data_IF_867467422294
#
_entry.id   IF_867467422294
#
_cell.length_a   1.000
_cell.length_b   1.000
_cell.length_c   1.000
_cell.angle_alpha   90.00
_cell.angle_beta   90.00
_cell.angle_gamma   90.00
#
_symmetry.space_group_name_H-M   'P 1'
#
loop_
_entity.id
_entity.type
_entity.pdbx_description
1 polymer ?
#
# COMPACT_ATOMS: atom_id res chain seq x y z
N UNK A 1 -1.02 -19.33 -11.60
CA UNK A 1 -0.89 -17.77 -12.02
C UNK A 1 -0.60 -17.45 -10.33
N UNK A 2 0.26 -16.39 -10.30
CA UNK A 2 0.04 -15.78 -9.18
C UNK A 2 -0.77 -14.99 -8.94
N UNK A 3 -1.25 -14.88 -7.28
CA UNK A 3 -2.28 -13.89 -6.90
C UNK A 3 -1.62 -12.74 -6.03
N UNK A 4 -2.39 -11.87 -6.01
CA UNK A 4 -1.79 -10.94 -5.46
C UNK A 4 -3.14 -9.79 -4.84
N UNK A 5 -3.36 -9.27 -3.67
CA UNK A 5 -3.64 -8.67 -2.62
C UNK A 5 -3.45 -7.26 -2.70
N UNK A 6 -4.17 -6.23 -3.25
CA UNK A 6 -3.92 -4.73 -3.56
C UNK A 6 -4.80 -4.02 -2.10
N UNK A 7 -4.17 -2.95 -1.63
CA UNK A 7 -4.26 -2.16 -0.65
C UNK A 7 -4.27 -0.66 -1.26
N UNK A 8 -5.06 0.17 -0.58
CA UNK A 8 -5.12 2.17 -0.94
C UNK A 8 -4.91 2.80 0.23
N UNK A 9 -3.87 3.31 0.88
CA UNK A 9 -4.01 4.43 1.99
C UNK A 9 -4.00 5.76 1.16
N UNK A 10 -5.20 6.31 1.58
CA UNK A 10 -5.26 7.73 1.23
C UNK A 10 -4.88 8.69 2.57
N UNK A 11 -3.77 9.99 2.04
CA UNK A 11 -3.69 10.89 3.57
C UNK A 11 -4.08 11.83 2.60
N UNK A 12 -4.21 12.96 3.44
CA UNK A 12 -4.40 14.79 3.26
C UNK A 12 -2.91 15.22 2.23
N UNK A 13 -3.12 15.92 1.37
CA UNK A 13 -2.21 16.10 0.73
C UNK A 13 -1.14 16.99 1.95
N UNK A 14 0.21 16.99 1.85
CA UNK A 14 1.13 17.59 2.72
C UNK A 14 1.80 16.72 3.73
N UNK A 15 0.90 15.49 4.45
CA UNK A 15 1.07 14.62 5.32
C UNK A 15 1.47 13.32 4.63
N UNK A 16 3.05 13.33 5.23
CA UNK A 16 3.38 11.79 5.00
C UNK A 16 2.99 11.22 5.67
N UNK A 17 2.85 9.47 5.31
CA UNK A 17 2.76 8.60 5.82
C UNK A 17 3.68 7.95 6.85
N UNK A 18 3.58 8.03 8.05
CA UNK A 18 4.40 7.79 9.25
C UNK A 18 5.24 6.46 8.81
N UNK A 19 6.54 6.71 8.93
CA UNK A 19 8.04 5.78 8.33
C UNK A 19 7.22 4.30 8.72
N UNK A 20 6.86 4.68 10.10
CA UNK A 20 6.25 3.41 11.10
C UNK A 20 5.70 2.40 10.41
N UNK A 21 4.12 3.43 10.18
CA UNK A 21 3.49 2.28 9.16
C UNK A 21 3.68 1.73 7.99
N UNK A 22 4.65 2.41 7.14
CA UNK A 22 5.49 1.78 5.84
C UNK A 22 6.60 0.60 6.24
N UNK A 23 6.95 0.78 7.14
CA UNK A 23 8.00 -0.12 8.00
C UNK A 23 7.03 -1.42 8.27
N UNK A 24 5.94 -1.11 8.96
CA UNK A 24 4.92 -2.02 9.24
C UNK A 24 4.67 -2.99 8.17
N UNK A 25 3.82 -2.12 7.08
CA UNK A 25 3.47 -2.55 5.63
C UNK A 25 4.20 -3.89 5.03
N UNK A 26 5.67 -3.11 4.51
CA UNK A 26 7.22 -3.67 4.26
C UNK A 26 7.11 -4.98 5.14
N UNK A 27 7.15 -5.21 6.28
CA UNK A 27 7.40 -6.01 7.19
C UNK A 27 6.58 -7.32 7.06
N UNK A 28 4.94 -6.89 6.77
CA UNK A 28 4.02 -7.70 6.61
C UNK A 28 3.46 -8.47 4.88
N UNK A 29 4.83 -7.59 4.20
CA UNK A 29 4.64 -8.61 2.77
C UNK A 29 4.10 -7.65 2.12
N UNK A 30 3.72 -6.01 2.17
CA UNK A 30 2.66 -5.17 1.49
C UNK A 30 4.21 -4.62 0.31
N UNK A 31 4.20 -4.55 -1.02
CA UNK A 31 5.13 -3.46 -1.13
C UNK A 31 4.36 -2.41 -2.17
N UNK A 32 5.19 -1.44 -1.98
CA UNK A 32 4.24 -0.16 -2.52
C UNK A 32 4.74 -0.07 -4.50
N UNK A 33 3.82 -0.06 -4.84
CA UNK A 33 4.03 -0.33 -6.31
C UNK A 33 3.45 1.53 -6.65
N UNK A 34 3.16 2.21 -6.15
CA UNK A 34 2.95 3.64 -6.66
C UNK A 34 2.16 4.80 -5.57
N UNK A 35 2.43 5.77 -5.77
CA UNK A 35 2.00 7.24 -5.46
C UNK A 35 1.18 8.11 -6.34
N UNK A 36 -0.33 7.91 -6.06
CA UNK A 36 -0.85 9.36 -6.96
C UNK A 36 -1.29 10.32 -6.14
N UNK A 37 -0.95 11.69 -6.57
CA UNK A 37 -0.90 13.04 -5.79
C UNK A 37 -2.10 13.98 -6.24
N UNK A 38 -3.28 14.18 -5.55
CA UNK A 38 -4.53 14.31 -6.45
C UNK A 38 -4.34 16.18 -5.18
N UNK A 39 -4.00 17.29 -6.24
CA UNK A 39 -3.71 18.28 -6.14
C UNK A 39 -5.07 19.32 -5.54
N UNK A 40 -5.90 19.24 -6.60
CA UNK A 40 -6.84 19.37 -6.27
C UNK A 40 -8.01 19.06 -5.17
N UNK A 41 -7.77 17.81 -4.89
CA UNK A 41 -8.47 17.59 -3.99
C UNK A 41 -7.96 17.40 -2.40
N UNK A 42 -6.73 17.54 -2.58
CA UNK A 42 -5.67 17.75 -1.90
C UNK A 42 -5.52 16.50 -0.89
N UNK A 43 -5.34 15.17 -1.79
CA UNK A 43 -4.88 13.82 -1.37
C UNK A 43 -3.58 12.97 -2.01
N UNK A 44 -3.00 12.67 -0.84
CA UNK A 44 -2.01 11.55 -1.54
C UNK A 44 -2.59 10.14 -1.29
N UNK A 45 -2.76 9.04 -2.67
CA UNK A 45 -2.93 7.66 -2.64
C UNK A 45 -2.00 6.91 -3.03
N UNK A 46 -1.74 6.25 -1.33
CA UNK A 46 -0.45 4.91 -1.78
C UNK A 46 -0.58 3.96 -1.96
N UNK A 47 -0.44 3.08 -3.10
CA UNK A 47 -0.44 1.63 -3.91
C UNK A 47 -0.02 0.62 -3.03
N UNK A 48 -0.55 -0.21 -2.50
CA UNK A 48 0.15 -1.39 -2.33
C UNK A 48 -0.29 -2.79 -2.85
N UNK A 49 0.91 -3.62 -3.11
CA UNK A 49 0.74 -5.17 -3.47
C UNK A 49 0.94 -6.08 -2.56
N UNK A 50 0.24 -7.16 -2.69
CA UNK A 50 0.91 -8.26 -1.60
C UNK A 50 0.82 -9.35 -2.30
N UNK A 51 1.97 -10.53 -2.84
CA UNK A 51 1.50 -11.61 -3.16
C UNK A 51 0.99 -12.51 -2.08
N UNK A 52 0.02 -13.63 -2.36
CA UNK A 52 -0.53 -14.50 -1.65
C UNK A 52 -0.45 -15.71 -2.09
N UNK A 53 0.27 -16.11 -1.45
CA UNK A 53 0.74 -18.19 -1.65
C UNK A 53 -0.48 -18.39 -1.61
N UNK A 54 -0.94 -19.55 -2.87
CA UNK A 54 -2.00 -20.33 -3.04
C UNK A 54 -1.97 -21.54 -2.23
N UNK A 55 -0.93 -21.85 -1.48
CA UNK A 55 -0.74 -23.17 -0.14
C UNK A 55 -0.98 -22.51 1.13
N UNK A 56 -1.99 -22.54 1.41
CA UNK A 56 -2.38 -22.28 2.51
C UNK A 56 -3.91 -23.26 3.03
N UNK A 57 -4.28 -23.96 2.46
CA UNK A 57 -5.33 -25.43 2.48
C UNK A 57 -4.51 -26.57 3.25
N UNK A 58 -5.05 -26.06 4.35
CA UNK A 58 -4.67 -27.20 5.89
C UNK A 58 -4.86 -29.03 5.14
#
# INVERSE_FOLDING_TARGET
>A
MKKFEYKVLTFGYGMIPDEQRLNELGQSGWELTGMIVDSEKKISNFFFKKEVDQKRIK
#
